data_IF_083960185883
#
_entry.id   IF_083960185883
#
_cell.length_a   1.000
_cell.length_b   1.000
_cell.length_c   1.000
_cell.angle_alpha   90.00
_cell.angle_beta   90.00
_cell.angle_gamma   90.00
#
_symmetry.space_group_name_H-M   'P 1'
#
loop_
_entity.id
_entity.type
_entity.pdbx_description
1 polymer ?
#
# COMPACT_ATOMS: atom_id res chain seq x y z
N UNK A 1 22.38 -10.17 21.49
CA UNK A 1 22.43 -10.58 20.25
C UNK A 1 22.89 -11.42 19.64
N UNK A 2 24.35 -11.47 19.79
CA UNK A 2 25.60 -12.40 19.01
C UNK A 2 25.12 -13.64 19.55
N UNK A 3 24.84 -13.85 20.38
CA UNK A 3 24.86 -15.75 21.17
C UNK A 3 23.79 -15.75 20.39
N UNK A 4 22.70 -15.12 19.51
CA UNK A 4 21.59 -16.08 19.21
C UNK A 4 21.24 -15.95 17.56
N UNK A 5 22.05 -15.29 17.04
CA UNK A 5 22.59 -15.31 15.30
C UNK A 5 22.87 -16.34 15.41
N UNK A 6 22.67 -16.72 14.36
CA UNK A 6 22.15 -17.85 13.12
C UNK A 6 23.34 -17.84 11.51
N UNK A 7 24.44 -17.31 11.71
CA UNK A 7 25.02 -16.87 10.01
C UNK A 7 25.08 -17.81 9.36
N UNK A 8 24.47 -17.46 7.86
CA UNK A 8 23.94 -18.29 7.18
C UNK A 8 24.92 -17.41 5.65
N UNK A 9 25.50 -18.56 4.79
CA UNK A 9 25.83 -17.87 4.11
C UNK A 9 25.00 -17.66 2.44
N UNK A 10 23.56 -18.11 2.82
CA UNK A 10 22.30 -17.61 1.65
C UNK A 10 22.00 -16.62 2.15
N UNK A 11 22.45 -15.99 3.13
CA UNK A 11 21.42 -14.49 3.80
C UNK A 11 22.29 -13.36 2.46
N UNK A 12 21.79 -12.36 2.36
CA UNK A 12 22.32 -11.54 1.23
C UNK A 12 23.16 -10.52 2.70
N UNK A 13 24.69 -10.54 2.28
CA UNK A 13 25.66 -9.91 3.39
C UNK A 13 25.94 -8.58 2.41
N UNK A 14 25.29 -7.94 1.21
CA UNK A 14 26.02 -6.82 0.46
C UNK A 14 25.36 -5.61 1.01
N UNK A 15 24.24 -5.57 1.65
CA UNK A 15 23.74 -4.15 2.15
C UNK A 15 23.01 -4.37 3.50
N UNK A 16 22.76 -2.93 3.93
CA UNK A 16 22.19 -3.00 5.19
C UNK A 16 20.58 -2.79 5.57
N UNK A 17 20.43 -3.13 3.42
CA UNK A 17 18.93 -2.66 3.99
C UNK A 17 17.91 -3.67 4.06
N UNK A 18 18.44 -5.08 4.08
CA UNK A 18 17.54 -6.25 4.36
C UNK A 18 18.63 -7.70 5.64
N UNK A 19 18.49 -6.78 6.71
CA UNK A 19 19.37 -7.85 7.96
C UNK A 19 18.78 -8.67 8.63
N UNK A 20 18.95 -9.54 8.79
CA UNK A 20 18.35 -11.04 9.68
C UNK A 20 18.97 -11.59 10.47
N UNK A 21 18.60 -12.56 11.25
CA UNK A 21 19.06 -13.36 12.29
C UNK A 21 20.29 -14.49 11.48
N UNK A 22 20.16 -14.58 9.98
CA UNK A 22 21.19 -15.08 9.63
C UNK A 22 22.36 -14.28 8.76
N UNK A 23 22.01 -12.76 9.17
CA UNK A 23 23.14 -12.00 8.76
C UNK A 23 24.36 -12.13 9.28
N UNK A 24 25.63 -11.81 9.03
CA UNK A 24 26.75 -11.42 10.01
C UNK A 24 27.14 -10.53 10.80
N UNK A 25 27.26 -10.48 12.24
CA UNK A 25 27.21 -10.11 13.22
C UNK A 25 27.67 -8.62 12.75
N UNK A 26 28.80 -8.44 11.89
CA UNK A 26 28.80 -7.37 11.51
C UNK A 26 28.21 -6.08 10.79
N UNK A 27 27.13 -7.00 10.23
CA UNK A 27 25.85 -6.09 9.67
C UNK A 27 24.76 -5.81 10.86
N UNK A 28 24.59 -6.79 11.44
CA UNK A 28 23.88 -6.62 12.90
C UNK A 28 23.71 -5.28 13.75
N UNK A 29 25.27 -5.16 13.54
CA UNK A 29 25.95 -3.80 14.27
C UNK A 29 26.37 -2.71 13.52
N UNK A 30 25.17 -2.91 12.55
CA UNK A 30 25.61 -1.66 11.66
C UNK A 30 26.62 -1.77 10.44
N UNK A 31 27.60 -2.13 10.51
CA UNK A 31 28.97 -2.46 10.22
C UNK A 31 30.20 -1.23 10.15
N UNK A 32 29.61 -0.61 9.21
CA UNK A 32 30.26 1.15 9.33
C UNK A 32 29.50 2.69 8.62
N UNK A 33 28.40 1.88 9.25
CA UNK A 33 26.79 3.42 8.96
C UNK A 33 26.97 3.66 10.48
N UNK A 34 27.57 5.84 10.32
CA UNK A 34 27.50 6.28 11.25
C UNK A 34 26.43 7.14 11.45
N UNK A 35 25.49 5.93 11.82
CA UNK A 35 23.75 7.12 11.46
C UNK A 35 23.50 7.54 13.14
N UNK A 36 22.71 7.99 13.44
CA UNK A 36 22.63 8.68 14.45
C UNK A 36 20.55 8.29 14.71
N UNK A 37 19.50 7.93 15.45
CA UNK A 37 18.67 7.36 15.94
C UNK A 37 17.77 9.30 16.27
N UNK A 38 16.68 9.48 15.18
CA UNK A 38 16.41 10.89 15.17
C UNK A 38 15.30 10.99 15.91
N UNK A 39 14.23 9.42 16.02
CA UNK A 39 12.89 9.37 16.68
C UNK A 39 13.19 8.22 17.59
N UNK A 40 12.47 8.66 18.82
CA UNK A 40 12.48 7.62 19.82
C UNK A 40 11.87 6.13 19.29
N UNK A 41 12.29 4.97 19.61
CA UNK A 41 11.91 4.02 18.37
C UNK A 41 10.37 3.35 19.33
N UNK A 42 9.36 3.71 18.32
CA UNK A 42 8.21 3.32 18.28
C UNK A 42 7.70 1.89 18.81
N UNK A 43 7.18 0.91 19.80
CA UNK A 43 7.33 -0.45 20.26
C UNK A 43 5.67 -0.69 19.99
N UNK A 44 5.64 -1.38 18.95
CA UNK A 44 4.37 -2.14 18.70
C UNK A 44 4.06 -3.42 19.02
N UNK A 45 3.40 -4.54 19.99
CA UNK A 45 3.16 -5.88 20.19
C UNK A 45 2.48 -6.24 19.14
N UNK A 46 2.69 -7.28 18.30
CA UNK A 46 1.73 -7.74 17.08
C UNK A 46 1.48 -9.03 17.62
N UNK A 47 2.21 -9.63 18.38
CA UNK A 47 1.72 -11.27 18.49
C UNK A 47 2.06 -11.50 19.99
N UNK A 48 0.94 -12.14 21.04
CA UNK A 48 1.34 -12.65 22.33
C UNK A 48 0.60 -13.70 22.22
N UNK A 49 1.31 -15.24 22.55
CA UNK A 49 0.85 -16.48 22.87
C UNK A 49 1.86 -16.94 23.99
N UNK A 50 1.45 -18.29 24.12
CA UNK A 50 1.95 -18.92 25.33
C UNK A 50 3.73 -19.54 25.08
N UNK A 51 4.18 -19.45 23.82
CA UNK A 51 5.20 -20.27 23.32
C UNK A 51 6.04 -18.86 22.73
N UNK A 52 5.43 -17.78 22.70
CA UNK A 52 6.62 -16.46 22.02
C UNK A 52 5.85 -15.18 22.19
N UNK A 53 6.46 -13.94 21.82
CA UNK A 53 5.70 -12.87 21.17
C UNK A 53 6.61 -12.48 20.33
N UNK A 54 5.59 -11.20 19.41
CA UNK A 54 6.20 -10.20 18.19
C UNK A 54 6.37 -9.04 18.54
N UNK A 55 7.46 -8.58 18.16
CA UNK A 55 7.57 -7.12 18.60
C UNK A 55 8.30 -6.57 17.32
N UNK A 56 7.55 -5.53 17.27
CA UNK A 56 8.57 -4.30 16.27
C UNK A 56 8.19 -3.02 16.80
N UNK A 57 10.00 -2.73 16.48
CA UNK A 57 10.03 -1.18 16.77
C UNK A 57 10.55 -0.41 15.18
N UNK A 58 9.89 0.92 15.18
CA UNK A 58 10.02 1.64 14.26
C UNK A 58 10.53 2.68 14.34
N UNK A 59 11.52 3.38 13.72
CA UNK A 59 12.07 4.58 14.01
C UNK A 59 12.50 5.30 12.60
N UNK A 60 13.13 6.37 13.01
CA UNK A 60 13.78 7.06 11.54
C UNK A 60 15.27 7.14 12.38
N UNK A 61 16.43 6.65 10.96
CA UNK A 61 17.85 6.87 11.61
C UNK A 61 18.73 8.50 10.81
N UNK A 62 19.38 8.84 11.06
CA UNK A 62 20.04 9.69 10.03
C UNK A 62 21.42 9.32 9.84
N UNK A 63 21.73 9.78 9.09
CA UNK A 63 23.67 9.77 8.35
C UNK A 63 24.00 10.37 7.29
N UNK A 64 24.98 10.65 7.49
CA UNK A 64 25.65 11.62 6.08
C UNK A 64 26.10 10.75 5.06
N UNK A 65 25.81 11.03 4.28
CA UNK A 65 25.71 10.61 2.82
C UNK A 65 27.41 10.91 2.45
N UNK A 66 27.54 10.35 1.28
CA UNK A 66 28.87 10.37 0.72
C UNK A 66 28.93 11.59 0.00
N UNK A 67 27.53 12.12 -0.61
CA UNK A 67 27.95 13.91 -0.88
C UNK A 67 28.22 14.71 -0.12
N UNK A 68 27.88 14.59 1.03
CA UNK A 68 28.28 14.87 2.89
C UNK A 68 26.75 15.90 2.66
N UNK A 69 25.90 15.26 2.30
CA UNK A 69 24.31 15.52 2.37
C UNK A 69 23.65 14.58 3.76
N UNK A 70 22.67 15.45 4.73
CA UNK A 70 22.12 14.82 5.96
C UNK A 70 21.04 13.12 5.03
N UNK A 71 21.25 12.13 4.92
CA UNK A 71 20.03 11.11 4.93
C UNK A 71 19.36 10.73 5.79
N UNK A 72 18.06 10.62 6.10
CA UNK A 72 17.18 9.86 6.86
C UNK A 72 16.49 8.19 6.08
N UNK A 73 16.63 7.53 7.14
CA UNK A 73 16.50 6.27 6.71
C UNK A 73 15.53 5.65 7.87
N UNK A 74 13.77 4.87 7.40
CA UNK A 74 12.83 4.40 8.37
C UNK A 74 13.39 2.97 8.37
N UNK A 75 14.20 3.00 9.55
CA UNK A 75 14.47 1.27 10.20
C UNK A 75 13.05 1.07 10.97
N UNK A 76 12.66 -0.51 10.53
CA UNK A 76 11.86 -1.27 11.08
C UNK A 76 12.58 -2.77 11.62
N UNK A 77 12.42 -3.01 12.59
CA UNK A 77 13.13 -4.16 13.58
C UNK A 77 12.35 -5.19 14.05
N UNK A 78 12.17 -6.05 13.61
CA UNK A 78 11.26 -7.37 13.99
C UNK A 78 11.54 -8.28 14.62
N UNK A 79 11.25 -8.46 15.77
CA UNK A 79 11.79 -9.48 16.86
C UNK A 79 10.62 -10.23 17.08
N UNK A 80 11.11 -11.63 17.29
CA UNK A 80 10.67 -12.66 17.58
C UNK A 80 11.22 -13.31 19.21
N UNK A 81 10.53 -13.33 20.14
CA UNK A 81 10.91 -13.30 21.23
C UNK A 81 10.60 -14.65 22.00
N UNK A 82 11.17 -15.32 23.31
CA UNK A 82 10.28 -16.33 23.98
C UNK A 82 10.71 -16.36 25.46
N UNK A 83 10.06 -15.73 26.20
CA UNK A 83 10.36 -15.60 27.52
C UNK A 83 10.55 -16.86 28.36
N UNK A 84 11.65 -17.17 29.37
CA UNK A 84 11.38 -18.49 29.67
C UNK A 84 11.98 -18.23 31.62
N UNK A 85 11.57 -18.72 32.49
CA UNK A 85 11.59 -18.20 34.44
C UNK A 85 13.41 -18.20 34.13
N UNK A 86 14.65 -18.32 33.42
CA UNK A 86 15.71 -18.09 33.22
C UNK A 86 16.23 -16.87 32.79
N UNK A 87 15.31 -16.96 31.41
CA UNK A 87 16.35 -15.63 30.18
C UNK A 87 15.25 -15.51 29.29
N UNK A 88 15.24 -14.47 28.48
CA UNK A 88 14.91 -14.34 27.10
C UNK A 88 15.43 -15.00 25.98
N UNK A 89 15.15 -15.46 24.99
CA UNK A 89 15.61 -16.01 24.13
C UNK A 89 15.02 -15.45 22.33
N UNK A 90 16.20 -14.85 21.84
CA UNK A 90 15.72 -14.67 20.60
C UNK A 90 15.34 -15.86 19.05
N UNK A 91 14.20 -15.68 18.59
CA UNK A 91 13.95 -16.73 17.98
C UNK A 91 13.93 -16.44 16.83
N UNK A 92 13.48 -15.20 15.90
CA UNK A 92 13.99 -14.54 15.21
C UNK A 92 14.38 -12.90 15.31
N UNK A 93 14.72 -12.48 14.15
CA UNK A 93 15.48 -11.30 14.06
C UNK A 93 15.68 -10.89 12.45
N UNK A 94 14.89 -9.72 12.54
CA UNK A 94 14.80 -8.81 11.08
C UNK A 94 15.14 -7.33 11.12
N UNK A 95 15.74 -6.80 10.37
CA UNK A 95 15.92 -5.16 10.03
C UNK A 95 15.80 -4.91 8.84
N UNK A 96 14.90 -4.26 8.18
CA UNK A 96 14.85 -3.40 7.16
C UNK A 96 14.82 -1.87 7.16
N UNK A 97 15.84 -1.39 6.31
CA UNK A 97 15.87 -0.01 6.31
C UNK A 97 16.26 0.62 5.26
N UNK A 98 15.34 1.65 4.86
CA UNK A 98 14.87 1.97 3.48
C UNK A 98 15.37 3.70 3.66
N UNK A 99 15.76 4.45 2.90
CA UNK A 99 15.94 5.72 2.55
C UNK A 99 14.34 6.69 2.34
N UNK A 100 14.18 7.69 2.79
CA UNK A 100 13.28 8.29 3.24
C UNK A 100 13.42 9.59 1.84
N UNK A 101 12.77 9.29 0.90
CA UNK A 101 12.88 9.89 -0.29
C UNK A 101 12.56 11.74 -0.16
N UNK A 102 13.75 12.40 -0.40
CA UNK A 102 13.15 13.78 -0.23
C UNK A 102 13.12 14.47 -1.65
N UNK A 103 13.38 14.10 -2.81
CA UNK A 103 13.30 15.24 -3.93
C UNK A 103 14.57 16.00 -3.67
N UNK A 104 15.65 15.38 -3.41
CA UNK A 104 16.94 16.64 -3.39
C UNK A 104 17.27 16.46 -4.78
N UNK A 105 17.96 17.20 -5.18
CA UNK A 105 18.88 17.68 -6.34
C UNK A 105 19.71 16.32 -6.98
N UNK A 106 19.86 15.70 -5.98
CA UNK A 106 20.52 14.78 -6.16
C UNK A 106 19.72 13.65 -6.88
N UNK A 107 18.86 13.02 -6.76
CA UNK A 107 18.02 12.48 -7.32
C UNK A 107 17.48 12.56 -8.62
N UNK A 108 17.82 13.72 -9.16
CA UNK A 108 17.56 14.41 -10.43
C UNK A 108 18.79 13.63 -11.34
N UNK A 109 18.82 13.03 -12.46
CA UNK A 109 19.44 12.43 -13.40
C UNK A 109 18.90 13.45 -14.69
N UNK A 110 19.79 13.36 -16.16
CA UNK A 110 19.47 13.88 -17.07
C UNK A 110 18.27 12.99 -17.68
N UNK A 111 18.26 11.91 -17.55
CA UNK A 111 16.64 10.76 -18.14
C UNK A 111 16.56 9.89 -17.47
N UNK A 112 16.37 10.13 -16.09
CA UNK A 112 15.63 9.34 -14.93
C UNK A 112 15.94 10.26 -13.37
N UNK A 113 14.84 9.68 -12.93
CA UNK A 113 14.76 10.02 -11.30
C UNK A 113 15.05 9.38 -10.85
N UNK A 114 16.37 8.82 -10.01
CA UNK A 114 16.17 7.82 -8.38
C UNK A 114 15.27 8.07 -7.60
N UNK A 115 14.68 6.89 -7.37
CA UNK A 115 13.28 6.83 -6.09
C UNK A 115 14.27 5.98 -5.07
N UNK A 116 15.39 5.06 -5.07
CA UNK A 116 15.69 4.54 -4.08
C UNK A 116 14.84 3.60 -3.78
N UNK A 117 13.98 2.89 -4.89
CA UNK A 117 13.08 1.80 -4.24
C UNK A 117 13.89 0.40 -4.33
N UNK A 118 13.86 -0.15 -3.32
CA UNK A 118 14.16 -2.00 -3.31
C UNK A 118 13.36 -2.84 -3.31
N UNK A 119 12.16 -2.58 -3.31
CA UNK A 119 10.95 -3.64 -3.67
C UNK A 119 10.40 -3.67 -5.02
N UNK A 120 10.13 -4.77 -5.88
CA UNK A 120 9.10 -5.06 -7.26
C UNK A 120 7.63 -4.04 -6.69
N UNK A 121 7.03 -4.12 -5.62
CA UNK A 121 6.14 -4.01 -5.35
C UNK A 121 5.57 -2.74 -5.01
N UNK A 122 5.95 -2.01 -5.93
CA UNK A 122 5.43 -0.23 -5.53
C UNK A 122 4.27 -0.30 -6.39
N UNK A 123 3.45 0.47 -5.66
CA UNK A 123 2.00 1.81 -6.05
C UNK A 123 2.26 2.48 -7.08
N UNK A 124 2.52 2.82 -8.17
CA UNK A 124 2.49 3.75 -9.24
C UNK A 124 0.99 3.64 -10.05
N UNK A 125 1.38 5.08 -10.91
CA UNK A 125 0.39 4.96 -12.09
C UNK A 125 0.35 6.35 -13.15
N UNK A 126 0.76 6.21 -14.21
CA UNK A 126 0.74 7.02 -15.26
C UNK A 126 -0.32 7.36 -15.92
N UNK A 127 -0.60 8.47 -16.90
CA UNK A 127 -1.77 9.13 -17.58
C UNK A 127 -1.28 8.44 -18.96
N UNK A 128 -2.35 9.06 -19.80
CA UNK A 128 -2.72 8.10 -21.10
C UNK A 128 -1.13 7.85 -22.05
N UNK A 129 -0.85 9.52 -21.92
CA UNK A 129 0.46 9.93 -22.50
C UNK A 129 1.84 9.50 -21.96
N UNK A 130 1.83 8.88 -21.00
CA UNK A 130 3.26 8.24 -20.20
C UNK A 130 4.12 9.59 -19.78
N UNK A 131 3.68 10.41 -19.71
CA UNK A 131 3.94 11.90 -19.48
C UNK A 131 4.48 12.47 -18.19
N UNK A 132 3.71 11.84 -17.38
CA UNK A 132 3.08 12.16 -16.04
C UNK A 132 2.99 10.34 -15.28
N UNK A 133 3.98 10.43 -14.22
CA UNK A 133 4.00 9.36 -13.19
C UNK A 133 3.63 9.51 -11.78
N UNK A 134 3.03 9.24 -11.57
CA UNK A 134 2.49 9.45 -9.76
C UNK A 134 2.78 8.30 -9.21
N UNK A 135 3.55 7.88 -8.23
CA UNK A 135 3.80 6.88 -7.33
C UNK A 135 3.88 6.85 -5.91
N UNK A 136 3.91 5.79 -5.13
CA UNK A 136 3.97 6.01 -3.81
C UNK A 136 5.14 5.57 -3.25
N UNK A 137 6.18 6.22 -2.05
CA UNK A 137 7.58 5.95 -1.56
C UNK A 137 6.76 6.29 -0.37
N UNK A 138 7.83 5.22 0.51
CA UNK A 138 7.07 5.51 2.24
C UNK A 138 5.63 5.87 2.93
N UNK A 139 4.88 5.60 2.20
CA UNK A 139 3.50 6.21 2.42
C UNK A 139 3.23 7.55 1.78
N UNK A 140 3.83 8.22 1.03
CA UNK A 140 3.61 9.72 0.81
C UNK A 140 3.77 9.34 -1.23
N UNK A 141 2.71 9.98 -1.59
CA UNK A 141 2.56 10.29 -2.83
C UNK A 141 3.17 11.05 -3.57
N UNK A 142 3.77 10.96 -4.29
CA UNK A 142 5.02 11.92 -5.29
C UNK A 142 4.13 11.58 -6.92
N UNK A 143 4.02 13.37 -7.65
CA UNK A 143 3.81 12.93 -9.03
C UNK A 143 4.78 13.44 -9.78
N UNK A 144 5.69 13.11 -10.78
CA UNK A 144 6.86 13.57 -11.54
C UNK A 144 5.72 13.75 -12.98
N UNK A 145 5.80 15.44 -13.51
CA UNK A 145 5.60 15.33 -15.05
C UNK A 145 7.22 15.82 -15.71
N UNK A 146 7.02 15.16 -16.46
CA UNK A 146 8.82 14.88 -17.38
C UNK A 146 8.88 15.47 -18.17
N UNK A 147 7.44 16.57 -18.91
CA UNK A 147 7.39 17.43 -19.59
C UNK A 147 7.63 18.87 -19.04
N UNK A 148 7.30 18.96 -17.76
CA UNK A 148 7.41 20.26 -16.73
C UNK A 148 9.06 20.30 -16.10
N UNK A 149 9.32 18.78 -15.97
CA UNK A 149 10.69 18.89 -15.16
C UNK A 149 10.88 19.03 -13.76
N UNK A 150 9.00 18.74 -12.81
CA UNK A 150 8.30 18.92 -11.83
C UNK A 150 8.09 17.95 -11.28
N UNK A 151 8.30 17.88 -10.07
CA UNK A 151 8.33 16.33 -9.20
C UNK A 151 7.61 17.43 -7.77
N UNK A 152 6.27 16.78 -7.62
CA UNK A 152 5.55 17.22 -6.24
C UNK A 152 4.95 16.51 -5.39
N UNK A 153 4.70 16.93 -4.02
CA UNK A 153 4.83 16.05 -3.22
C UNK A 153 3.28 16.20 -3.09
N UNK A 154 2.52 15.11 -3.20
CA UNK A 154 1.03 15.16 -3.60
C UNK A 154 -0.08 14.91 -2.09
N UNK A 155 0.67 14.06 -1.27
CA UNK A 155 0.23 13.78 -0.20
C UNK A 155 1.24 12.61 0.73
N UNK A 156 1.64 13.20 1.98
CA UNK A 156 1.96 12.90 3.14
C UNK A 156 1.41 13.32 4.08
N UNK A 157 1.66 11.92 5.77
CA UNK A 157 1.28 12.68 6.66
C UNK A 157 2.50 13.33 7.45
N UNK A 158 3.63 13.36 7.14
CA UNK A 158 5.18 13.77 7.41
C UNK A 158 4.91 15.48 7.14
N UNK A 159 5.03 16.46 8.49
CA UNK A 159 5.53 17.38 8.36
C UNK A 159 6.91 17.99 7.55
N UNK A 160 7.34 18.79 7.46
CA UNK A 160 8.61 19.41 6.68
C UNK A 160 10.08 18.55 7.92
N UNK A 161 10.21 18.77 9.01
CA UNK A 161 10.97 18.26 9.82
C UNK A 161 11.60 16.94 9.68
N UNK A 162 10.06 15.90 9.99
CA UNK A 162 9.76 14.60 9.81
C UNK A 162 10.00 13.80 11.02
N UNK A 163 9.78 14.75 12.24
CA UNK A 163 10.72 14.38 13.43
C UNK A 163 9.39 13.55 14.61
N UNK A 164 8.71 13.67 14.30
CA UNK A 164 7.22 13.48 15.30
C UNK A 164 7.00 11.70 14.61
N UNK A 165 7.17 11.00 16.06
CA UNK A 165 6.58 10.03 16.12
C UNK A 165 5.49 9.22 14.95
N UNK A 166 4.10 10.11 15.12
CA UNK A 166 3.01 9.90 14.94
C UNK A 166 3.27 9.89 13.36
N UNK A 167 3.86 11.16 12.81
CA UNK A 167 3.56 11.08 11.57
C UNK A 167 4.72 10.06 10.44
N UNK A 168 6.18 9.76 11.32
CA UNK A 168 6.12 7.89 10.65
C UNK A 168 5.59 7.15 10.41
N UNK A 169 4.76 6.93 11.49
CA UNK A 169 3.29 6.01 11.98
C UNK A 169 3.25 5.40 10.56
N UNK A 170 3.62 4.02 10.52
CA UNK A 170 3.37 3.05 8.95
C UNK A 170 2.23 2.50 8.82
N UNK A 171 1.45 2.37 9.44
CA UNK A 171 -0.12 1.86 9.75
C UNK A 171 -0.89 2.36 8.94
N UNK A 172 -0.67 2.66 7.16
CA UNK A 172 -1.29 3.17 6.46
C UNK A 172 -0.82 2.90 5.00
N UNK A 173 -1.65 2.71 3.94
CA UNK A 173 -1.36 2.73 2.32
C UNK A 173 -1.57 3.69 1.52
N UNK A 174 -1.50 3.84 0.32
CA UNK A 174 -1.59 5.09 -0.71
C UNK A 174 -2.44 4.12 -2.29
N UNK A 175 -3.16 4.03 -2.49
CA UNK A 175 -3.91 3.56 -3.87
C UNK A 175 -4.10 4.74 -4.86
N UNK A 176 -3.56 5.02 -5.64
CA UNK A 176 -3.70 5.61 -6.82
C UNK A 176 -5.08 5.22 -7.80
N UNK A 177 -6.18 5.89 -8.03
CA UNK A 177 -7.16 5.20 -8.84
C UNK A 177 -7.08 5.94 -10.14
N UNK A 178 -6.82 7.34 -10.42
CA UNK A 178 -6.35 7.77 -11.93
C UNK A 178 -5.62 8.87 -12.03
N UNK A 179 -4.90 9.05 -12.95
CA UNK A 179 -4.17 10.32 -12.98
C UNK A 179 -4.34 10.83 -14.59
N UNK A 180 -5.10 12.02 -15.00
CA UNK A 180 -4.95 12.72 -15.71
C UNK A 180 -4.01 13.44 -16.69
N UNK A 181 -4.39 14.00 -17.65
CA UNK A 181 -3.70 14.56 -19.02
C UNK A 181 -2.67 15.56 -18.12
N UNK A 182 -3.47 15.90 -17.32
CA UNK A 182 -3.41 17.93 -16.35
C UNK A 182 -2.13 17.29 -15.63
N UNK A 183 -2.13 15.98 -15.16
CA UNK A 183 -1.22 15.76 -13.61
C UNK A 183 -1.88 15.51 -12.55
N UNK A 184 -3.79 15.98 -12.76
CA UNK A 184 -4.63 15.95 -11.36
C UNK A 184 -4.62 13.85 -11.35
N UNK A 185 -4.69 13.95 -10.02
CA UNK A 185 -5.12 12.83 -9.39
C UNK A 185 -6.12 11.90 -8.58
N UNK A 186 -7.04 11.35 -8.47
CA UNK A 186 -8.00 10.57 -7.75
C UNK A 186 -7.12 9.42 -7.06
N UNK A 187 -7.04 9.08 -5.38
CA UNK A 187 -6.29 8.42 -4.98
C UNK A 187 -7.28 7.97 -3.83
N UNK A 188 -6.64 7.04 -2.76
CA UNK A 188 -7.02 6.72 -1.81
C UNK A 188 -5.81 6.55 -0.26
N UNK A 189 -6.02 6.69 0.66
CA UNK A 189 -5.94 6.74 1.40
C UNK A 189 -6.28 6.05 2.86
N UNK A 190 -5.82 4.69 3.08
CA UNK A 190 -6.78 3.72 4.11
C UNK A 190 -6.01 3.43 5.09
N UNK A 191 -6.25 2.89 6.37
CA UNK A 191 -5.38 2.64 7.24
C UNK A 191 -5.70 4.02 8.21
N UNK A 192 -4.71 3.96 9.33
CA UNK A 192 -4.52 5.06 10.35
C UNK A 192 -4.12 6.30 9.86
N UNK A 193 -5.04 7.56 10.46
CA UNK A 193 -4.80 8.12 9.88
C UNK A 193 -3.82 9.25 10.90
N UNK A 194 -2.44 9.38 10.76
CA UNK A 194 -1.37 9.79 11.31
C UNK A 194 -1.65 11.76 11.63
N UNK A 195 -1.99 12.34 10.69
CA UNK A 195 -2.71 13.84 10.73
C UNK A 195 -3.85 13.91 10.45
N UNK A 196 -4.28 15.38 10.10
CA UNK A 196 -5.21 15.75 9.59
C UNK A 196 -6.73 15.35 10.45
N UNK A 197 -7.76 15.64 9.54
CA UNK A 197 -9.68 16.38 10.28
C UNK A 197 -9.70 14.91 11.01
N UNK A 198 -8.93 13.63 10.82
CA UNK A 198 -9.47 12.02 10.90
C UNK A 198 -8.20 11.84 12.25
N UNK A 199 -7.43 12.34 12.26
CA UNK A 199 -6.04 11.73 13.18
C UNK A 199 -6.82 10.85 14.00
N UNK A 200 -5.98 9.57 14.32
CA UNK A 200 -6.33 9.09 15.52
C UNK A 200 -7.36 7.86 15.27
N UNK A 201 -8.13 7.82 14.00
CA UNK A 201 -9.12 6.97 13.19
C UNK A 201 -8.50 6.12 12.35
N UNK A 202 -8.96 4.91 12.10
CA UNK A 202 -8.65 4.16 11.02
C UNK A 202 -10.13 4.27 10.28
N UNK A 203 -9.78 4.19 8.33
CA UNK A 203 -10.50 4.31 7.69
C UNK A 203 -9.77 4.48 6.06
N UNK A 204 -10.97 4.79 5.19
CA UNK A 204 -10.47 5.08 3.81
C UNK A 204 -11.00 6.41 3.70
N UNK A 205 -10.17 7.27 3.02
CA UNK A 205 -10.17 8.67 2.61
C UNK A 205 -9.85 8.32 1.04
N UNK A 206 -10.56 9.52 0.80
CA UNK A 206 -10.85 9.21 -0.87
C UNK A 206 -10.37 10.64 -0.90
N UNK A 207 -9.40 11.21 -2.29
CA UNK A 207 -9.13 12.61 -2.42
C UNK A 207 -8.81 12.89 -4.01
N UNK A 208 -8.71 13.87 -4.20
CA UNK A 208 -8.72 14.84 -5.24
C UNK A 208 -7.68 15.49 -4.74
N UNK A 209 -6.57 15.55 -6.30
CA UNK A 209 -5.38 16.82 -6.50
C UNK A 209 -5.18 17.35 -7.16
N UNK A 210 -5.75 18.53 -7.22
CA UNK A 210 -5.83 19.10 -8.97
C UNK A 210 -4.32 20.07 -8.80
N UNK A 211 -3.87 19.66 -9.77
CA UNK A 211 -2.27 19.49 -10.53
C UNK A 211 -1.79 21.08 -10.45
N UNK A 212 -2.91 21.65 -11.53
CA UNK A 212 -2.80 23.30 -11.58
C UNK A 212 -3.20 24.04 -9.97
N UNK A 213 -3.92 23.90 -9.43
CA UNK A 213 -3.87 24.73 -8.40
C UNK A 213 -3.14 24.21 -6.81
N UNK A 214 -2.29 23.05 -7.41
CA UNK A 214 -1.47 22.21 -6.06
C UNK A 214 -2.06 22.34 -5.04
N UNK A 215 -2.99 22.08 -4.47
CA UNK A 215 -4.32 21.48 -3.62
C UNK A 215 -4.72 20.19 -3.37
N UNK A 216 -5.16 19.32 -2.60
CA UNK A 216 -5.59 17.87 -2.43
C UNK A 216 -6.74 18.07 -1.82
N UNK A 217 -7.63 18.34 -1.80
CA UNK A 217 -9.13 17.57 -1.43
C UNK A 217 -9.78 16.17 -0.79
N UNK A 218 -10.39 16.37 0.32
CA UNK A 218 -10.73 14.79 1.14
C UNK A 218 -12.18 15.32 0.35
N UNK A 219 -13.01 13.82 -0.54
CA UNK A 219 -14.03 14.16 -1.24
C UNK A 219 -15.27 13.38 -0.37
N UNK A 220 -14.00 12.21 0.38
CA UNK A 220 -14.76 11.17 0.99
C UNK A 220 -13.93 10.61 2.57
N UNK A 221 -14.83 10.22 3.52
CA UNK A 221 -13.64 9.88 4.90
C UNK A 221 -15.21 8.09 4.83
N UNK A 222 -14.53 6.87 5.10
CA UNK A 222 -15.68 6.23 5.40
C UNK A 222 -14.68 5.53 6.85
N UNK A 223 -15.21 5.72 8.02
CA UNK A 223 -14.91 5.19 8.86
C UNK A 223 -14.44 3.92 9.35
N UNK A 224 -13.71 3.20 9.90
CA UNK A 224 -13.60 1.67 10.30
C UNK A 224 -13.46 1.78 12.18
N UNK A 225 -13.31 0.97 12.10
CA UNK A 225 -13.88 -0.21 13.40
C UNK A 225 -13.19 -0.94 13.54
N UNK A 226 -12.15 -1.20 12.52
CA UNK A 226 -11.01 -2.52 12.41
C UNK A 226 -9.94 -1.83 12.20
N UNK A 227 -8.93 -2.54 12.80
CA UNK A 227 -7.64 -1.89 12.83
C UNK A 227 -6.96 -1.88 11.85
N UNK A 228 -5.79 -1.38 11.08
CA UNK A 228 -5.27 -1.30 9.81
C UNK A 228 -5.21 -2.91 8.70
N UNK A 229 -4.31 -3.64 9.70
CA UNK A 229 -4.24 -5.01 9.01
C UNK A 229 -5.79 -5.70 8.66
N UNK A 230 -6.47 -5.80 9.56
CA UNK A 230 -8.07 -5.88 9.34
C UNK A 230 -9.01 -5.42 7.74
N UNK A 231 -8.55 -3.81 8.13
CA UNK A 231 -9.51 -3.24 7.30
C UNK A 231 -8.21 -3.39 5.99
N UNK A 232 -6.98 -3.84 5.64
CA UNK A 232 -6.10 -4.12 4.34
C UNK A 232 -6.57 -5.20 4.45
N UNK A 233 -7.09 -6.25 4.83
CA UNK A 233 -7.09 -7.79 4.31
C UNK A 233 -8.95 -7.93 3.95
N UNK A 234 -9.64 -6.85 4.35
CA UNK A 234 -10.88 -6.76 3.85
C UNK A 234 -11.36 -6.19 2.70
N UNK A 235 -9.83 -4.78 2.46
CA UNK A 235 -10.38 -4.48 1.33
C UNK A 235 -9.65 -5.08 -0.24
N UNK A 236 -10.56 -5.14 -0.64
CA UNK A 236 -10.32 -5.99 -1.99
C UNK A 236 -9.81 -5.11 -2.70
N UNK A 237 -8.80 -5.87 -4.45
CA UNK A 237 -8.47 -5.65 -5.37
C UNK A 237 -9.16 -3.90 -6.00
N UNK A 238 -10.61 -4.20 -6.03
CA UNK A 238 -11.40 -3.36 -6.88
C UNK A 238 -11.60 -1.68 -5.93
N UNK A 239 -10.99 -0.96 -6.75
CA UNK A 239 -11.21 0.34 -6.43
C UNK A 239 -11.45 1.45 -7.78
N UNK A 240 -12.98 2.03 -7.66
CA UNK A 240 -12.42 2.70 -9.13
C UNK A 240 -13.59 3.92 -9.04
N UNK A 241 -13.24 5.27 -10.10
CA UNK A 241 -14.18 6.17 -9.92
C UNK A 241 -14.51 6.32 -11.42
N UNK A 242 -15.61 6.53 -11.71
CA UNK A 242 -16.12 6.63 -12.85
C UNK A 242 -16.39 8.20 -13.10
N UNK A 243 -16.38 8.55 -14.63
CA UNK A 243 -16.23 10.03 -14.78
C UNK A 243 -17.72 11.00 -14.28
N UNK A 244 -18.57 10.26 -13.71
CA UNK A 244 -20.25 10.77 -13.14
C UNK A 244 -19.49 11.11 -11.74
N UNK A 245 -18.55 10.57 -10.72
CA UNK A 245 -17.66 10.83 -9.62
C UNK A 245 -18.48 9.91 -9.47
N UNK A 246 -18.79 8.63 -9.18
CA UNK A 246 -19.03 7.57 -8.52
C UNK A 246 -18.46 6.51 -8.47
N UNK A 247 -18.21 6.40 -7.19
CA UNK A 247 -16.71 5.61 -6.24
C UNK A 247 -17.26 4.39 -5.79
N UNK A 248 -16.46 3.69 -6.99
CA UNK A 248 -16.67 2.14 -5.97
C UNK A 248 -15.39 1.09 -5.46
N UNK A 249 -15.88 0.67 -4.37
CA UNK A 249 -15.01 0.52 -3.76
C UNK A 249 -15.59 -1.61 -3.14
N UNK A 250 -14.88 -2.26 -2.78
CA UNK A 250 -14.57 -3.90 -2.33
C UNK A 250 -14.62 -3.49 -1.49
N UNK A 251 -15.49 -3.75 -0.07
CA UNK A 251 -15.13 -4.28 1.52
C UNK A 251 -15.57 -5.43 2.05
N UNK A 252 -15.02 -6.08 2.48
CA UNK A 252 -15.42 -7.43 3.44
C UNK A 252 -16.39 -8.33 2.50
N UNK A 253 -16.04 -8.56 1.55
CA UNK A 253 -16.74 -9.26 0.28
C UNK A 253 -18.02 -8.38 -0.20
N UNK A 254 -18.10 -7.19 -0.12
CA UNK A 254 -19.39 -6.46 -0.06
C UNK A 254 -18.95 -5.46 -1.59
N UNK A 255 -19.58 -5.14 -2.95
CA UNK A 255 -19.05 -3.94 -3.45
C UNK A 255 -20.24 -3.22 -3.14
N UNK A 256 -19.55 -2.09 -3.09
CA UNK A 256 -20.09 -0.15 -2.53
C UNK A 256 -20.46 0.57 -3.64
N UNK A 257 -21.29 1.22 -4.12
CA UNK A 257 -21.28 2.59 -5.12
C UNK A 257 -21.21 3.43 -3.95
N UNK A 258 -20.41 4.64 -4.14
CA UNK A 258 -20.62 5.87 -3.47
C UNK A 258 -20.55 6.91 -4.26
N UNK A 259 -22.01 7.97 -4.09
CA UNK A 259 -21.51 9.63 -5.04
C UNK A 259 -20.67 9.83 -4.14
N UNK A 260 -19.93 10.52 -4.82
CA UNK A 260 -19.04 11.68 -3.76
C UNK A 260 -19.66 13.23 -3.75
N UNK A 261 -20.56 13.30 -4.59
CA UNK A 261 -20.57 14.63 -4.31
C UNK A 261 -22.10 14.52 -3.12
N UNK A 262 -22.66 13.35 -2.81
CA UNK A 262 -23.71 13.31 -1.86
C UNK A 262 -23.50 12.44 -1.07
N UNK A 263 -22.05 11.64 -0.89
CA UNK A 263 -21.91 11.10 -0.04
C UNK A 263 -22.84 9.18 0.56
N UNK A 264 -23.62 9.44 -0.50
CA UNK A 264 -24.81 8.49 -0.43
C UNK A 264 -23.87 7.17 -0.83
N UNK A 265 -24.37 6.35 -0.10
CA UNK A 265 -23.86 4.59 -0.51
C UNK A 265 -24.56 3.92 -0.85
N UNK A 266 -24.25 3.08 -1.42
CA UNK A 266 -25.47 1.71 -1.91
C UNK A 266 -24.56 0.50 -2.29
N UNK A 267 -25.15 -0.87 -1.60
CA UNK A 267 -24.55 -1.88 -1.44
C UNK A 267 -25.08 -2.36 -3.26
N UNK A 268 -24.00 -2.46 -4.15
CA UNK A 268 -24.18 -3.24 -5.53
C UNK A 268 -24.32 -4.65 -5.30
N UNK A 269 -23.30 -5.34 -4.79
CA UNK A 269 -22.90 -7.15 -4.61
C UNK A 269 -22.58 -7.49 -3.30
N UNK A 270 -22.65 -8.11 -2.85
CA UNK A 270 -22.39 -9.00 -1.93
C UNK A 270 -22.11 -10.78 -1.97
N UNK A 271 -20.76 -10.98 -0.75
CA UNK A 271 -20.85 -12.49 -0.96
C UNK A 271 -19.84 -12.63 -1.82
N UNK A 272 -18.89 -11.63 -2.36
CA UNK A 272 -17.36 -12.13 -3.03
C UNK A 272 -16.80 -13.13 -1.98
N UNK A 273 -15.87 -13.97 -2.63
CA UNK A 273 -15.09 -14.98 -2.34
C UNK A 273 -14.30 -15.10 -3.12
N UNK A 274 -13.20 -15.58 -2.79
CA UNK A 274 -11.66 -16.04 -3.28
C UNK A 274 -12.40 -16.90 -4.57
N UNK A 275 -12.21 -16.59 -5.94
CA UNK A 275 -12.57 -17.72 -6.82
C UNK A 275 -14.35 -17.38 -7.32
N UNK A 276 -14.89 -17.06 -6.68
CA UNK A 276 -16.04 -16.56 -7.38
C UNK A 276 -16.61 -14.85 -7.65
N UNK A 277 -15.19 -14.67 -8.06
CA UNK A 277 -15.08 -13.11 -8.74
C UNK A 277 -13.99 -13.09 -9.48
N UNK A 278 -13.77 -12.30 -10.66
CA UNK A 278 -12.70 -11.16 -11.00
C UNK A 278 -12.67 -9.91 -11.41
N UNK A 279 -11.82 -9.77 -11.13
CA UNK A 279 -11.62 -7.73 -11.70
C UNK A 279 -10.88 -7.53 -12.41
N UNK A 280 -10.75 -6.55 -14.01
CA UNK A 280 -10.20 -6.22 -15.02
C UNK A 280 -8.92 -5.49 -14.28
N UNK A 281 -8.19 -5.37 -14.93
CA UNK A 281 -6.69 -4.77 -14.90
C UNK A 281 -6.72 -3.20 -14.73
N UNK A 282 -7.72 -2.52 -15.06
CA UNK A 282 -8.07 -1.18 -14.65
C UNK A 282 -9.64 -0.49 -13.84
N UNK A 283 -10.00 -1.78 -13.20
CA UNK A 283 -11.08 -1.75 -12.35
C UNK A 283 -12.33 -1.18 -12.42
N UNK A 284 -12.30 -1.36 -14.10
CA UNK A 284 -13.47 -1.07 -14.84
C UNK A 284 -15.01 -1.91 -14.41
N UNK A 285 -14.49 -2.73 -14.77
CA UNK A 285 -15.35 -4.20 -14.73
C UNK A 285 -15.09 -5.30 -13.62
N UNK A 286 -16.01 -5.83 -13.44
CA UNK A 286 -16.43 -7.01 -12.36
C UNK A 286 -16.83 -8.36 -12.44
N UNK A 287 -16.22 -9.48 -13.03
CA UNK A 287 -17.17 -10.32 -13.17
C UNK A 287 -17.36 -11.66 -11.89
N UNK A 288 -18.90 -11.43 -11.54
CA UNK A 288 -19.04 -12.40 -10.40
C UNK A 288 -20.22 -13.64 -10.67
N UNK A 289 -20.10 -14.72 -9.88
CA UNK A 289 -21.45 -15.94 -9.96
C UNK A 289 -22.66 -14.96 -8.67
N UNK A 290 -23.70 -15.01 -9.34
CA UNK A 290 -24.45 -14.68 -8.99
C UNK A 290 -25.77 -15.47 -8.34
N UNK A 291 -25.42 -16.82 -8.36
CA UNK A 291 -26.40 -17.80 -8.18
C UNK A 291 -25.57 -18.96 -7.27
N UNK A 292 -24.16 -19.07 -7.09
CA UNK A 292 -23.89 -19.92 -6.41
C UNK A 292 -22.63 -19.86 -6.03
N UNK A 293 -22.08 -20.54 -5.20
CA UNK A 293 -20.68 -20.48 -4.71
C UNK A 293 -19.55 -20.50 -6.38
N UNK A 294 -18.21 -21.01 -6.01
CA UNK A 294 -16.98 -21.03 -6.73
C UNK A 294 -17.12 -22.44 -7.63
N UNK A 295 -17.76 -23.73 -6.88
CA UNK A 295 -17.77 -24.63 -7.59
C UNK A 295 -18.95 -25.24 -8.07
N UNK A 296 -20.25 -24.66 -8.23
CA UNK A 296 -21.56 -24.74 -8.64
C UNK A 296 -22.18 -23.62 -9.28
N UNK A 297 -21.64 -22.56 -9.50
CA UNK A 297 -22.31 -21.11 -9.78
C UNK A 297 -22.69 -21.91 -11.82
N UNK A 298 -23.83 -21.50 -11.59
CA UNK A 298 -24.46 -21.52 -13.43
C UNK A 298 -24.81 -20.39 -14.01
N UNK A 299 -24.12 -19.24 -13.50
CA UNK A 299 -24.72 -17.96 -13.81
C UNK A 299 -23.54 -17.10 -13.64
N UNK A 300 -22.53 -16.20 -14.57
CA UNK A 300 -21.52 -15.30 -14.06
C UNK A 300 -22.57 -13.86 -14.73
N UNK A 301 -22.49 -12.65 -13.51
CA UNK A 301 -22.90 -11.42 -14.30
C UNK A 301 -21.21 -10.56 -14.69
N UNK A 302 -21.42 -9.92 -15.91
CA UNK A 302 -19.77 -8.87 -15.92
C UNK A 302 -20.64 -7.23 -15.88
N UNK A 303 -20.31 -6.56 -15.01
CA UNK A 303 -20.55 -5.72 -14.53
C UNK A 303 -19.59 -4.10 -14.79
N UNK A 304 -20.29 -3.32 -16.22
CA UNK A 304 -19.14 -2.10 -16.27
C UNK A 304 -19.60 -1.11 -14.97
N UNK A 305 -18.75 -1.12 -14.61
CA UNK A 305 -18.58 0.34 -13.35
C UNK A 305 -18.84 1.76 -13.74
N UNK A 306 -18.03 2.16 -14.98
CA UNK A 306 -18.39 3.34 -16.22
C UNK A 306 -19.46 3.56 -16.37
N UNK A 307 -20.54 2.71 -16.63
CA UNK A 307 -21.90 3.21 -17.08
C UNK A 307 -22.45 2.22 -16.18
N UNK A 308 -22.85 1.33 -15.13
CA UNK A 308 -23.78 0.47 -14.70
C UNK A 308 -24.40 -0.43 -15.65
N UNK A 309 -23.56 -0.86 -16.54
CA UNK A 309 -24.50 -2.20 -18.06
C UNK A 309 -23.12 -2.88 -17.12
N UNK A 310 -24.47 -3.82 -17.30
CA UNK A 310 -24.15 -5.75 -16.65
C UNK A 310 -24.47 -6.48 -18.25
N UNK A 311 -23.78 -7.51 -18.17
CA UNK A 311 -24.69 -9.33 -19.57
C UNK A 311 -24.45 -10.14 -18.55
N UNK A 312 -24.78 -11.19 -19.31
CA UNK A 312 -24.52 -12.74 -18.71
C UNK A 312 -24.34 -14.00 -19.24
N UNK A 313 -23.18 -14.72 -18.36
CA UNK A 313 -23.06 -15.41 -19.58
C UNK A 313 -23.39 -16.91 -18.69
N UNK A 314 -24.49 -17.56 -18.99
CA UNK A 314 -25.13 -18.75 -18.83
C UNK A 314 -24.30 -20.12 -19.03
N UNK A 315 -24.19 -20.99 -18.00
CA UNK A 315 -23.60 -22.48 -18.07
C UNK A 315 -24.53 -23.09 -19.48
N UNK A 316 -23.64 -24.09 -19.74
CA UNK A 316 -24.40 -24.80 -20.29
C UNK A 316 -25.05 -25.93 -19.71
N UNK A 317 -26.29 -26.82 -19.89
CA UNK A 317 -27.08 -27.51 -19.68
C UNK A 317 -25.77 -28.37 -18.61
N UNK A 318 -25.87 -29.04 -17.27
CA UNK A 318 -24.87 -30.06 -16.96
C UNK A 318 -23.61 -29.77 -16.48
N UNK A 319 -23.23 -28.19 -16.79
CA UNK A 319 -21.91 -27.97 -16.68
C UNK A 319 -22.25 -26.73 -15.61
N UNK A 320 -21.22 -26.39 -15.02
CA UNK A 320 -20.67 -24.96 -14.10
C UNK A 320 -19.83 -24.04 -14.27
N UNK A 321 -19.94 -22.97 -14.06
CA UNK A 321 -18.91 -21.67 -14.54
C UNK A 321 -18.68 -20.83 -13.23
N UNK A 322 -17.23 -20.52 -13.93
CA UNK A 322 -16.02 -19.56 -13.16
C UNK A 322 -16.16 -18.68 -13.77
N UNK A 323 -15.45 -17.33 -12.94
CA UNK A 323 -14.97 -16.40 -14.06
C UNK A 323 -13.17 -16.72 -13.28
N UNK A 324 -12.52 -16.43 -14.12
CA UNK A 324 -10.82 -16.70 -13.97
C UNK A 324 -10.37 -14.87 -14.31
N UNK A 325 -10.51 -14.74 -15.14
CA UNK A 325 -9.73 -13.16 -15.14
C UNK A 325 -10.18 -12.39 -16.69
N UNK A 326 -9.58 -11.73 -16.70
CA UNK A 326 -9.72 -10.53 -17.55
C UNK A 326 -8.23 -10.48 -18.32
N UNK A 327 -8.42 -10.06 -19.94
CA UNK A 327 -7.68 -9.95 -20.19
C UNK A 327 -7.25 -8.27 -21.09
N UNK A 328 -7.03 -6.99 -20.99
CA UNK A 328 -7.44 -5.98 -20.98
C UNK A 328 -9.38 -5.68 -20.58
N UNK A 329 -10.05 -5.69 -21.17
CA UNK A 329 -11.45 -5.52 -21.48
C UNK A 329 -12.12 -7.08 -21.97
N UNK A 330 -11.57 -8.38 -22.37
CA UNK A 330 -11.80 -9.56 -22.34
C UNK A 330 -11.75 -10.13 -21.76
N UNK A 331 -13.23 -10.76 -21.22
CA UNK A 331 -13.21 -11.64 -20.01
C UNK A 331 -13.36 -13.07 -20.15
N UNK A 332 -12.88 -13.34 -19.16
CA UNK A 332 -12.45 -14.87 -19.35
C UNK A 332 -13.07 -15.70 -18.27
N UNK A 333 -13.67 -16.99 -19.00
CA UNK A 333 -14.50 -18.02 -17.61
C UNK A 333 -13.72 -19.45 -18.00
N UNK A 334 -13.84 -19.99 -17.03
CA UNK A 334 -14.11 -21.74 -17.24
C UNK A 334 -15.50 -21.88 -17.18
N UNK A 335 -15.81 -23.18 -17.84
CA UNK A 335 -16.62 -24.30 -17.61
C UNK A 335 -16.52 -25.55 -17.97
#
# INVERSE_FOLDING_TARGET
LATYMEPDSSADNTTLANVSIHSTLRQVTWDKFNGTVLTDPSVSIKEINNSYNVILLDYVVTATGDNGELEYYNVEEYYRVRYTNDRMYLLNFERTMDEIFRAENDDFYENYLQLGICSSDVEYKSNETGSILCFVKEGELWCYNATEKKLSQVFSFRGYEGIDSRENHKEHDIRIIKVDETGSADFVVYGYMNRGNHEGQVGVGVYHYDSVANTVEEELFIPSTHSYEVLKSELGQLMYENESGMFYIMMGGTLYEINLATTKEKEVVSGFETGNYAVSENNQFVAYIADGNSDSGSKITVLNLENSKSFEVAAAAGTYIRPLAFMEDDFIYGE
#
